data_IF_026403372642
#
_entry.id   IF_026403372642
#
_cell.length_a   1.000
_cell.length_b   1.000
_cell.length_c   1.000
_cell.angle_alpha   90.00
_cell.angle_beta   90.00
_cell.angle_gamma   90.00
#
_symmetry.space_group_name_H-M   'P 1'
#
loop_
_entity.id
_entity.type
_entity.pdbx_description
1 polymer ?
#
# COMPACT_ATOMS: atom_id res chain seq x y z
N UNK A 1 25.08 -32.37 -1.50
CA UNK A 1 23.91 -31.55 -2.13
C UNK A 1 24.28 -30.42 -2.65
N UNK A 2 24.97 -30.39 -4.21
CA UNK A 2 25.70 -28.90 -4.52
C UNK A 2 24.81 -27.70 -4.15
N UNK A 3 25.92 -26.99 -3.44
CA UNK A 3 25.67 -25.52 -3.32
C UNK A 3 25.38 -25.25 -4.55
N UNK A 4 24.20 -24.19 -4.93
CA UNK A 4 23.69 -23.36 -6.15
C UNK A 4 24.90 -22.16 -5.50
N UNK A 5 25.89 -22.06 -6.42
CA UNK A 5 26.86 -20.86 -6.87
C UNK A 5 25.94 -20.36 -7.93
N UNK A 6 25.78 -18.87 -7.95
CA UNK A 6 25.48 -18.14 -8.83
C UNK A 6 25.55 -18.95 -10.17
N UNK A 7 23.92 -19.04 -10.84
CA UNK A 7 23.98 -19.46 -12.08
C UNK A 7 23.78 -18.75 -12.89
N UNK A 8 24.25 -17.88 -14.07
CA UNK A 8 24.17 -17.26 -14.48
C UNK A 8 23.23 -17.88 -15.79
N UNK A 9 22.91 -18.98 -16.46
CA UNK A 9 22.27 -20.24 -16.80
C UNK A 9 20.53 -20.46 -16.37
N UNK A 10 20.65 -19.95 -14.92
CA UNK A 10 19.27 -20.12 -14.54
C UNK A 10 18.24 -18.64 -14.86
N UNK A 11 17.49 -19.31 -15.91
CA UNK A 11 15.92 -18.45 -15.70
C UNK A 11 15.56 -18.07 -14.83
N UNK A 12 15.00 -16.71 -14.40
CA UNK A 12 14.82 -16.55 -13.00
C UNK A 12 12.89 -16.53 -13.07
N UNK A 13 12.53 -17.55 -13.20
CA UNK A 13 10.92 -17.65 -13.36
C UNK A 13 9.90 -16.65 -12.63
N UNK A 14 10.40 -16.61 -11.05
CA UNK A 14 9.23 -15.72 -10.71
C UNK A 14 9.47 -14.19 -10.79
N UNK A 15 10.68 -14.03 -11.03
CA UNK A 15 10.90 -12.80 -11.24
C UNK A 15 10.04 -12.09 -12.74
N UNK A 16 10.43 -13.07 -14.06
CA UNK A 16 9.60 -13.00 -14.98
C UNK A 16 8.14 -13.00 -15.01
N UNK A 17 7.81 -14.38 -13.80
CA UNK A 17 6.30 -13.80 -13.92
C UNK A 17 5.72 -12.80 -13.17
N UNK A 18 6.35 -12.60 -11.95
CA UNK A 18 6.07 -11.11 -11.41
C UNK A 18 5.97 -10.06 -12.20
N UNK A 19 6.90 -9.66 -13.28
CA UNK A 19 6.55 -9.04 -14.22
C UNK A 19 5.81 -9.19 -15.27
N UNK A 20 5.37 -10.33 -15.66
CA UNK A 20 4.44 -10.43 -17.04
C UNK A 20 3.19 -10.38 -16.84
N UNK A 21 2.78 -10.64 -14.95
CA UNK A 21 1.82 -10.43 -14.46
C UNK A 21 1.28 -9.18 -13.71
N UNK A 22 2.60 -7.70 -13.90
CA UNK A 22 2.15 -6.39 -13.47
C UNK A 22 2.20 -6.03 -15.32
N UNK A 23 2.69 -6.35 -15.73
CA UNK A 23 2.40 -6.06 -17.17
C UNK A 23 0.91 -6.54 -18.01
N UNK A 24 0.72 -7.35 -17.86
CA UNK A 24 -0.63 -8.14 -17.94
C UNK A 24 -1.92 -7.19 -17.48
N UNK A 25 -1.90 -7.02 -16.23
CA UNK A 25 -2.34 -5.98 -15.74
C UNK A 25 -2.54 -4.42 -15.84
N UNK A 26 -1.46 -3.96 -16.19
CA UNK A 26 -1.13 -2.34 -16.69
C UNK A 26 -1.88 -2.44 -18.10
N UNK A 27 -1.30 -3.32 -19.17
CA UNK A 27 -2.46 -3.52 -20.51
C UNK A 27 -3.77 -3.57 -20.36
N UNK A 28 -4.52 -4.58 -19.40
CA UNK A 28 -6.00 -4.50 -19.33
C UNK A 28 -6.19 -2.83 -19.17
N UNK A 29 -5.79 -2.59 -17.85
CA UNK A 29 -6.34 -1.74 -17.46
C UNK A 29 -6.31 -0.14 -18.56
N UNK A 30 -4.92 -0.15 -19.18
CA UNK A 30 -4.77 0.70 -20.16
C UNK A 30 -6.34 0.62 -20.87
N UNK A 31 -6.37 -0.68 -21.84
CA UNK A 31 -7.94 -1.01 -22.44
C UNK A 31 -9.17 -0.78 -21.35
N UNK A 32 -9.20 -0.48 -20.27
CA UNK A 32 -10.61 -0.33 -19.53
C UNK A 32 -10.70 1.57 -19.13
N UNK A 33 -9.46 1.94 -19.47
CA UNK A 33 -9.40 3.60 -18.87
C UNK A 33 -9.36 3.53 -17.37
N UNK A 34 -8.09 2.76 -16.91
CA UNK A 34 -8.35 2.63 -15.71
C UNK A 34 -9.18 2.29 -14.49
N UNK A 35 -10.25 1.45 -14.79
CA UNK A 35 -10.89 0.77 -14.14
C UNK A 35 -10.28 -0.11 -13.15
N UNK A 36 -8.84 -0.96 -13.29
CA UNK A 36 -8.67 -1.65 -12.81
C UNK A 36 -7.67 -0.76 -11.49
N UNK A 37 -7.45 0.20 -11.73
CA UNK A 37 -6.49 0.76 -10.86
C UNK A 37 -7.00 1.45 -9.26
N UNK A 38 -8.66 2.00 -10.21
CA UNK A 38 -9.75 1.97 -9.14
C UNK A 38 -10.08 0.96 -8.50
N UNK A 39 -10.18 0.43 -8.76
CA UNK A 39 -10.65 -1.48 -8.10
C UNK A 39 -9.81 -1.85 -7.82
N UNK A 40 -8.45 -1.64 -8.03
CA UNK A 40 -7.07 -2.26 -6.96
C UNK A 40 -6.50 -1.50 -5.82
N UNK A 41 -6.27 -0.17 -6.19
CA UNK A 41 -5.64 1.06 -5.41
C UNK A 41 -6.24 0.67 -3.56
N UNK A 42 -5.43 0.80 -2.62
CA UNK A 42 -5.51 0.89 -1.53
C UNK A 42 -5.38 2.33 -0.95
N UNK A 43 -7.10 2.84 -0.46
CA UNK A 43 -6.81 3.59 0.85
C UNK A 43 -7.10 3.43 2.09
N UNK A 44 -6.13 3.82 3.21
CA UNK A 44 -6.55 3.60 4.73
C UNK A 44 -8.05 3.27 4.78
N UNK A 45 -8.44 3.97 4.52
CA UNK A 45 -10.15 3.94 4.66
C UNK A 45 -10.85 2.99 4.07
N UNK A 46 -11.00 2.44 2.82
CA UNK A 46 -11.24 1.22 2.92
C UNK A 46 -10.93 0.03 3.56
N UNK A 47 -9.49 -0.46 4.14
CA UNK A 47 -8.92 -1.26 4.24
C UNK A 47 -9.62 -1.16 5.88
N UNK A 48 -9.78 -0.12 6.46
CA UNK A 48 -10.46 0.26 7.72
C UNK A 48 -12.27 -0.04 7.71
N UNK A 49 -12.64 -0.26 6.52
CA UNK A 49 -14.13 -0.11 6.12
C UNK A 49 -14.20 -2.03 5.83
N UNK A 50 -12.95 -2.40 5.62
CA UNK A 50 -12.81 -3.83 5.19
C UNK A 50 -11.96 -4.78 4.40
N UNK A 51 -12.07 -3.67 3.54
CA UNK A 51 -11.16 -4.49 2.06
C UNK A 51 -9.94 -4.46 2.24
N UNK A 52 -9.47 -5.26 3.19
CA UNK A 52 -8.21 -6.01 3.02
C UNK A 52 -7.57 -6.67 2.16
N UNK A 53 -8.05 -6.95 1.21
CA UNK A 53 -7.77 -7.35 0.08
C UNK A 53 -6.79 -6.24 -1.02
N UNK A 54 -7.61 -5.33 -0.71
CA UNK A 54 -6.59 -3.93 -1.08
C UNK A 54 -5.22 -3.30 -1.12
N UNK A 55 -4.70 -3.53 0.51
CA UNK A 55 -3.44 -4.02 0.97
C UNK A 55 -2.61 -4.93 -0.31
N UNK A 56 -3.30 -5.89 -0.34
CA UNK A 56 -1.96 -6.86 -1.43
C UNK A 56 -2.82 -6.41 -2.98
N UNK A 57 -3.71 -5.88 -3.52
CA UNK A 57 -4.42 -5.88 -5.00
C UNK A 57 -3.41 -4.78 -5.59
N UNK A 58 -2.85 -3.44 -4.39
CA UNK A 58 -2.97 -2.14 -4.87
C UNK A 58 -1.37 -2.30 -5.33
N UNK A 59 -0.16 -3.63 -5.10
CA UNK A 59 0.42 -3.71 -6.22
C UNK A 59 0.80 -4.12 -7.38
N UNK A 60 -0.37 -4.42 -8.06
CA UNK A 60 -0.64 -5.13 -9.28
C UNK A 60 -1.13 -3.47 -10.32
N UNK A 61 -1.60 -2.70 -9.58
CA UNK A 61 -1.89 -1.20 -10.17
C UNK A 61 -0.94 -0.35 -10.30
N UNK A 62 -0.52 0.41 -11.34
CA UNK A 62 0.27 1.70 -11.08
C UNK A 62 -0.49 2.97 -12.32
N UNK A 63 -0.19 3.68 -11.28
CA UNK A 63 -0.82 5.25 -11.63
C UNK A 63 -0.25 5.77 -13.01
N UNK A 64 1.18 5.72 -13.59
CA UNK A 64 1.12 5.57 -14.92
C UNK A 64 2.88 4.83 -15.56
N UNK A 65 2.37 5.29 -16.82
CA UNK A 65 3.77 4.47 -17.32
C UNK A 65 5.56 4.19 -17.18
N UNK A 66 5.50 5.68 -16.93
CA UNK A 66 7.00 5.68 -15.81
C UNK A 66 6.81 5.47 -14.70
N UNK A 67 5.86 4.96 -13.56
CA UNK A 67 5.68 4.59 -11.88
C UNK A 67 5.99 2.69 -12.01
N UNK A 68 5.28 2.55 -13.53
CA UNK A 68 5.17 0.81 -13.72
C UNK A 68 6.67 0.93 -14.39
N UNK A 69 7.25 1.35 -15.31
CA UNK A 69 8.35 1.12 -15.71
C UNK A 69 9.78 1.26 -14.92
N UNK A 70 9.77 1.75 -14.16
CA UNK A 70 10.72 1.74 -12.70
C UNK A 70 10.53 0.95 -12.24
N UNK A 71 9.40 0.36 -11.39
CA UNK A 71 9.02 -0.60 -10.58
C UNK A 71 9.64 -1.73 -11.58
N UNK A 72 9.12 -2.06 -12.71
CA UNK A 72 9.60 -3.27 -13.44
C UNK A 72 10.64 -3.49 -13.66
N UNK A 73 12.15 -2.19 -13.78
CA UNK A 73 13.09 -2.48 -13.84
C UNK A 73 13.88 -2.96 -12.72
N UNK A 74 13.21 -2.02 -11.44
CA UNK A 74 13.94 -2.66 -10.06
C UNK A 74 13.49 -4.03 -10.17
N UNK A 75 12.04 -4.34 -10.20
CA UNK A 75 12.00 -5.93 -9.89
C UNK A 75 12.95 -6.85 -10.83
N UNK A 76 13.49 -6.53 -12.07
CA UNK A 76 13.88 -7.03 -13.23
C UNK A 76 15.67 -6.93 -12.36
N UNK A 77 16.26 -6.17 -12.30
CA UNK A 77 17.41 -6.17 -12.05
C UNK A 77 17.96 -6.97 -10.45
N UNK A 78 17.31 -6.26 -9.59
CA UNK A 78 17.29 -6.57 -8.08
C UNK A 78 16.92 -8.17 -7.76
N UNK A 79 15.42 -8.94 -8.80
CA UNK A 79 14.65 -9.83 -8.93
C UNK A 79 15.78 -10.82 -9.07
N UNK A 80 16.47 -10.44 -10.24
CA UNK A 80 17.25 -11.66 -11.40
C UNK A 80 18.50 -12.05 -10.28
N UNK A 81 19.01 -10.75 -9.09
CA UNK A 81 20.38 -11.26 -8.81
C UNK A 81 19.76 -11.86 -7.72
N UNK A 82 18.53 -11.78 -6.63
CA UNK A 82 18.41 -12.42 -5.45
C UNK A 82 17.72 -13.96 -5.98
N UNK A 83 16.94 -13.93 -6.85
CA UNK A 83 16.56 -15.11 -7.08
C UNK A 83 17.91 -16.06 -7.97
N UNK A 84 18.88 -15.78 -8.31
CA UNK A 84 19.98 -16.66 -9.08
C UNK A 84 20.48 -17.05 -7.80
N UNK A 85 20.63 -15.92 -6.79
CA UNK A 85 21.44 -16.34 -5.56
C UNK A 85 20.66 -17.49 -4.15
N UNK A 86 19.48 -17.34 -4.52
CA UNK A 86 18.42 -18.05 -3.42
C UNK A 86 17.40 -19.01 -4.18
N UNK A 87 16.81 -18.92 -5.27
CA UNK A 87 16.06 -19.22 -5.93
C UNK A 87 14.76 -18.95 -5.77
N UNK A 88 13.53 -19.12 -6.13
CA UNK A 88 12.32 -18.94 -6.64
C UNK A 88 12.23 -18.42 -5.53
N UNK A 89 11.45 -19.69 -4.75
CA UNK A 89 10.81 -19.96 -3.54
C UNK A 89 11.35 -18.66 -2.53
N UNK A 90 12.29 -18.52 -1.90
CA UNK A 90 12.73 -17.39 -0.91
C UNK A 90 12.65 -16.02 -1.72
N UNK A 91 12.39 -16.04 -3.32
CA UNK A 91 12.15 -14.31 -3.98
C UNK A 91 10.73 -14.33 -3.77
N UNK A 92 9.82 -15.26 -3.91
CA UNK A 92 8.38 -14.90 -3.82
C UNK A 92 7.40 -14.73 -2.11
N UNK A 93 8.66 -15.28 -1.27
CA UNK A 93 8.93 -14.95 0.41
C UNK A 93 9.20 -13.69 0.88
N UNK A 94 9.98 -13.32 -0.16
CA UNK A 94 10.47 -12.00 0.21
C UNK A 94 9.33 -10.58 -0.35
N UNK A 95 9.32 -11.35 -1.50
CA UNK A 95 8.15 -10.42 -2.36
C UNK A 95 6.75 -9.98 -1.90
N UNK A 96 6.43 -10.85 -1.13
CA UNK A 96 5.38 -11.36 -0.30
C UNK A 96 5.04 -9.91 1.14
N UNK A 97 6.19 -10.68 1.46
CA UNK A 97 6.40 -10.17 2.94
C UNK A 97 6.55 -8.72 3.14
N UNK A 98 6.97 -7.83 1.94
CA UNK A 98 7.75 -6.39 1.47
C UNK A 98 6.78 -5.94 1.35
N UNK A 99 5.86 -6.63 0.37
CA UNK A 99 4.96 -5.98 -0.35
C UNK A 99 4.13 -5.68 0.66
N UNK A 100 3.44 -6.66 1.47
CA UNK A 100 3.09 -6.71 2.55
C UNK A 100 3.19 -5.32 3.75
N UNK A 101 4.35 -5.90 4.14
CA UNK A 101 5.22 -4.18 5.26
C UNK A 101 4.87 -3.27 4.75
N UNK A 102 4.78 -2.93 3.42
CA UNK A 102 4.97 -1.81 2.99
C UNK A 102 3.66 -1.20 2.93
N UNK A 103 2.54 -1.81 2.62
CA UNK A 103 1.17 -1.85 2.42
C UNK A 103 1.14 -1.42 3.74
N UNK A 104 1.15 -2.13 5.10
CA UNK A 104 1.32 -1.58 5.96
C UNK A 104 1.61 -0.15 6.76
N UNK A 105 2.88 -0.30 6.62
CA UNK A 105 3.46 0.92 7.09
C UNK A 105 2.88 2.21 6.54
N UNK A 106 2.68 2.08 5.38
CA UNK A 106 1.71 3.37 4.50
C UNK A 106 0.42 3.05 4.81
N UNK A 107 -0.68 2.38 4.59
CA UNK A 107 -1.79 2.70 4.95
C UNK A 107 -2.31 2.55 6.55
N UNK A 108 -0.96 2.52 7.27
CA UNK A 108 -1.12 3.01 8.96
C UNK A 108 -1.13 4.41 9.08
N UNK A 109 -0.15 5.24 8.39
CA UNK A 109 0.21 6.27 8.91
C UNK A 109 0.51 7.43 8.11
N UNK A 110 0.32 6.55 6.77
CA UNK A 110 -0.24 8.24 5.57
C UNK A 110 -1.50 8.56 6.01
N UNK A 111 -1.80 9.78 5.28
CA UNK A 111 -3.14 10.07 5.21
C UNK A 111 -4.20 8.93 4.38
N UNK A 112 -5.11 8.55 5.53
CA UNK A 112 -6.47 7.51 4.79
C UNK A 112 -6.92 7.83 3.82
N UNK A 113 -7.01 9.12 2.59
CA UNK A 113 -7.87 9.04 1.66
C UNK A 113 -6.51 9.27 0.78
N UNK A 114 -4.96 8.68 1.03
CA UNK A 114 -4.33 9.03 -0.09
C UNK A 114 -4.19 7.28 -0.90
N UNK A 115 -4.41 7.54 -2.10
CA UNK A 115 -4.23 6.07 -2.77
C UNK A 115 -2.91 6.07 -2.51
N UNK A 116 -2.71 4.01 -2.11
CA UNK A 116 -1.70 3.61 -2.90
C UNK A 116 -1.58 2.27 -3.87
N UNK A 117 -0.57 2.63 -4.75
CA UNK A 117 -0.95 1.51 -5.85
C UNK A 117 0.91 1.47 -5.68
N UNK A 118 1.61 0.33 -6.92
CA UNK A 118 2.57 -0.06 -7.34
C UNK A 118 3.04 -1.29 -6.71
N UNK A 119 3.97 -1.94 -6.97
CA UNK A 119 4.73 -2.70 -6.45
C UNK A 119 6.01 -2.52 -5.71
N UNK A 120 6.13 -1.02 -5.61
CA UNK A 120 7.49 -0.31 -5.23
C UNK A 120 7.82 -0.89 -4.00
N UNK A 121 6.94 -0.99 -2.79
CA UNK A 121 7.23 -1.48 -1.52
C UNK A 121 7.73 -3.10 -1.65
N UNK A 122 7.22 -4.43 -2.38
CA UNK A 122 8.01 -5.35 -2.92
C UNK A 122 9.58 -4.93 -3.82
N UNK A 123 9.55 -4.04 -4.94
CA UNK A 123 10.98 -3.68 -5.21
C UNK A 123 11.83 -3.44 -4.39
N UNK A 124 11.63 -2.46 -3.58
CA UNK A 124 12.37 -2.05 -2.16
C UNK A 124 13.07 -2.78 -1.57
N UNK A 125 11.85 -3.62 -1.38
CA UNK A 125 12.05 -5.28 -0.24
C UNK A 125 13.07 -6.05 -0.90
N UNK A 126 12.89 -6.26 -2.26
CA UNK A 126 14.23 -6.93 -3.28
C UNK A 126 15.11 -6.06 -3.16
N UNK A 127 15.26 -4.56 -3.01
CA UNK A 127 16.89 -3.79 -2.43
C UNK A 127 17.35 -4.09 -1.59
N UNK A 128 16.45 -3.99 -0.75
CA UNK A 128 16.77 -4.33 0.67
C UNK A 128 17.52 -6.05 0.82
N UNK A 129 16.78 -6.75 0.49
CA UNK A 129 17.58 -8.03 0.47
C UNK A 129 18.84 -8.20 -0.37
N UNK A 130 18.77 -7.77 -1.65
CA UNK A 130 20.01 -7.80 -2.23
C UNK A 130 21.43 -7.34 -1.24
N UNK A 131 21.27 -6.06 -0.36
CA UNK A 131 22.07 -5.16 0.31
C UNK A 131 22.38 -6.32 1.66
N UNK A 132 21.72 -6.66 2.33
CA UNK A 132 21.36 -7.43 3.43
C UNK A 132 22.14 -9.19 3.08
N UNK A 133 21.93 -9.55 1.80
CA UNK A 133 23.16 -10.76 1.05
C UNK A 133 24.42 -10.12 1.38
N UNK A 134 24.90 -8.79 0.33
CA UNK A 134 26.07 -8.37 0.70
C UNK A 134 26.76 -7.99 2.11
N UNK A 135 25.72 -7.38 3.33
CA UNK A 135 26.19 -7.27 4.71
C UNK A 135 26.32 -8.40 5.15
N UNK A 136 25.26 -9.76 5.24
CA UNK A 136 25.52 -10.45 5.96
C UNK A 136 27.27 -11.46 5.71
N UNK A 137 27.80 -11.54 4.16
CA UNK A 137 28.92 -11.75 3.85
C UNK A 137 30.18 -10.71 4.59
N UNK A 138 29.78 -9.74 4.09
CA UNK A 138 30.71 -8.29 4.63
C UNK A 138 30.88 -8.53 6.18
N UNK A 139 29.31 -8.29 6.98
CA UNK A 139 29.69 -7.95 8.25
C UNK A 139 29.91 -6.32 8.72
N UNK A 140 29.92 -5.41 7.58
CA UNK A 140 30.41 -4.14 7.78
C UNK A 140 30.14 -3.32 6.61
N UNK A 141 29.67 -1.80 6.88
CA UNK A 141 29.12 -0.90 5.46
C UNK A 141 30.09 -0.68 5.00
N UNK A 142 31.86 -0.36 5.77
CA UNK A 142 33.19 -0.15 4.88
C UNK A 142 33.50 -1.29 4.23
N UNK A 143 33.08 -2.84 3.80
CA UNK A 143 33.62 -3.54 3.22
C UNK A 143 32.25 -3.54 1.92
N UNK A 144 31.00 -3.29 2.43
CA UNK A 144 30.07 -3.89 1.72
C UNK A 144 30.22 -2.45 0.42
N UNK A 145 31.13 -0.97 0.93
CA UNK A 145 31.45 -0.16 -0.16
C UNK A 145 32.54 -0.36 -1.15
N UNK A 146 33.11 -1.40 -0.58
CA UNK A 146 34.27 -1.73 -1.81
C UNK A 146 33.69 -2.95 -2.92
N UNK A 147 32.97 -3.31 -2.48
CA UNK A 147 31.98 -4.53 -3.41
C UNK A 147 31.41 -2.92 -4.25
N UNK A 148 31.54 -3.40 -5.75
CA UNK A 148 31.79 -2.20 -7.15
C UNK A 148 29.90 -2.60 -7.14
N UNK A 149 29.41 -3.84 -7.11
CA UNK A 149 27.91 -3.59 -7.37
C UNK A 149 27.29 -3.10 -5.66
N UNK A 150 27.93 -3.61 -4.71
CA UNK A 150 27.19 -3.12 -3.51
C UNK A 150 27.14 -2.02 -3.37
N UNK A 151 27.97 -1.14 -3.96
CA UNK A 151 28.26 0.23 -3.67
C UNK A 151 27.52 1.00 -4.35
N UNK A 152 26.91 0.69 -5.66
CA UNK A 152 26.36 1.12 -6.72
C UNK A 152 24.69 1.11 -6.31
N UNK A 153 24.47 -0.10 -5.83
CA UNK A 153 23.44 -0.44 -4.69
C UNK A 153 22.97 0.51 -3.98
N UNK A 154 24.12 0.63 -3.04
CA UNK A 154 23.83 1.96 -2.56
C UNK A 154 23.81 3.50 -2.68
N UNK A 155 24.04 3.45 -3.43
CA UNK A 155 24.10 4.97 -4.49
C UNK A 155 22.64 5.24 -4.91
N UNK A 156 22.28 4.32 -5.43
CA UNK A 156 20.74 4.09 -6.42
C UNK A 156 19.98 3.99 -4.74
N UNK A 157 19.87 3.59 -4.03
CA UNK A 157 19.36 3.36 -2.50
C UNK A 157 19.41 4.72 -2.09
N UNK A 158 20.29 5.93 -2.35
CA UNK A 158 20.50 7.03 -1.74
C UNK A 158 19.68 7.94 -2.74
N UNK A 159 19.95 8.20 -3.91
CA UNK A 159 19.15 8.02 -4.97
C UNK A 159 17.17 7.93 -5.06
N UNK A 160 17.12 6.81 -4.47
CA UNK A 160 15.83 6.17 -4.46
C UNK A 160 14.88 6.97 -2.80
N UNK A 161 15.93 6.65 -2.31
CA UNK A 161 15.53 7.75 -0.65
C UNK A 161 14.82 9.38 -1.17
N UNK A 162 16.00 9.88 -1.96
CA UNK A 162 15.59 11.57 -2.24
C UNK A 162 14.36 11.20 -3.35
N UNK A 163 14.17 10.33 -4.27
CA UNK A 163 12.86 9.96 -4.68
C UNK A 163 11.59 10.08 -4.00
N UNK A 164 11.63 8.90 -3.21
CA UNK A 164 10.54 8.68 -1.79
C UNK A 164 10.48 10.02 -1.43
N UNK A 165 11.34 11.48 -1.03
CA UNK A 165 10.84 12.47 -0.89
C UNK A 165 10.25 13.08 -1.37
N UNK A 166 9.72 13.02 -2.95
CA UNK A 166 8.77 13.55 -3.49
C UNK A 166 7.42 13.48 -3.30
N UNK A 167 6.59 14.40 -4.35
CA UNK A 167 5.58 14.45 -4.23
C UNK A 167 4.83 12.98 -4.11
N UNK A 168 3.71 12.12 -4.02
CA UNK A 168 2.59 11.10 -4.63
C UNK A 168 4.00 10.01 -4.62
N UNK A 169 4.77 10.10 -3.59
CA UNK A 169 5.99 8.51 -3.16
C UNK A 169 5.74 8.44 -1.79
N UNK A 170 5.54 7.31 -1.87
CA UNK A 170 5.30 6.33 -0.35
C UNK A 170 6.47 6.61 0.24
N UNK A 171 7.38 7.23 0.64
CA UNK A 171 8.24 6.88 1.78
C UNK A 171 7.83 5.56 3.09
N UNK A 172 7.21 5.21 3.50
CA UNK A 172 6.95 4.62 4.20
C UNK A 172 6.98 3.09 3.89
N UNK A 173 5.90 3.71 2.55
CA UNK A 173 5.67 2.38 1.71
C UNK A 173 7.30 1.41 1.19
N UNK A 174 7.94 2.61 0.78
CA UNK A 174 9.44 1.90 0.20
C UNK A 174 10.11 2.04 1.43
N UNK A 175 9.93 2.67 2.93
CA UNK A 175 10.47 1.96 3.87
C UNK A 175 10.04 0.42 4.64
N UNK A 176 8.98 0.31 4.75
CA UNK A 176 8.14 -0.65 5.36
C UNK A 176 8.44 -2.03 4.40
N UNK A 177 8.92 -1.72 2.78
CA UNK A 177 9.51 -3.27 2.20
C UNK A 177 10.59 -3.36 2.27
N UNK A 178 11.64 -2.00 2.40
CA UNK A 178 13.31 -2.07 2.49
C UNK A 178 13.53 -2.81 4.16
N UNK A 179 13.36 -2.39 4.88
CA UNK A 179 13.70 -2.89 6.22
C UNK A 179 13.37 -4.71 6.51
N UNK A 180 12.20 -5.02 6.27
CA UNK A 180 12.36 -6.40 5.94
C UNK A 180 13.24 -6.76 5.18
N UNK A 181 13.48 -6.24 3.86
CA UNK A 181 13.88 -6.92 3.08
C UNK A 181 15.73 -7.13 3.47
N UNK A 182 16.05 -5.98 4.24
CA UNK A 182 17.62 -6.43 4.36
C UNK A 182 17.65 -7.55 5.68
N UNK A 183 16.09 -7.29 6.24
CA UNK A 183 16.57 -8.61 7.61
C UNK A 183 16.33 -10.09 6.98
N UNK A 184 15.31 -9.92 5.75
CA UNK A 184 15.13 -11.15 5.38
C UNK A 184 16.36 -11.81 4.20
N UNK A 185 16.90 -10.69 3.74
CA UNK A 185 18.29 -10.98 3.18
C UNK A 185 19.48 -11.70 3.99
N UNK A 186 19.60 -10.98 4.87
CA UNK A 186 20.42 -11.50 5.90
C UNK A 186 20.37 -12.87 6.17
N UNK A 187 18.93 -13.01 6.42
CA UNK A 187 18.43 -14.34 6.95
C UNK A 187 18.78 -15.40 6.50
N UNK A 188 18.21 -15.15 4.87
CA UNK A 188 18.26 -16.26 4.09
C UNK A 188 20.01 -16.32 3.79
N UNK A 189 20.91 -15.58 3.65
CA UNK A 189 22.07 -15.88 3.12
C UNK A 189 22.78 -16.32 4.79
N UNK A 190 22.57 -16.17 5.77
CA UNK A 190 22.94 -16.85 7.17
C UNK A 190 22.87 -18.26 7.07
N UNK A 191 21.18 -18.88 7.05
CA UNK A 191 21.01 -19.85 6.96
C UNK A 191 21.14 -20.84 5.55
N UNK A 192 21.45 -20.11 4.68
CA UNK A 192 22.19 -20.55 2.60
C UNK A 192 23.45 -21.51 3.77
N UNK A 193 24.76 -20.87 4.70
CA UNK A 193 25.84 -21.34 5.09
C UNK A 193 25.51 -22.68 5.97
N UNK A 194 24.19 -22.63 6.52
CA UNK A 194 24.13 -23.52 7.53
C UNK A 194 23.50 -24.46 6.35
N UNK A 195 23.47 -25.50 6.64
CA UNK A 195 22.80 -27.08 6.15
C UNK A 195 21.58 -26.94 6.69
N UNK A 196 20.84 -26.15 6.73
CA UNK A 196 18.95 -26.00 7.08
C UNK A 196 18.31 -26.14 5.66
N UNK A 197 17.28 -27.03 6.09
CA UNK A 197 16.43 -27.55 5.28
C UNK A 197 15.17 -26.19 4.80
N UNK A 198 15.32 -26.51 3.29
CA UNK A 198 14.51 -25.19 2.49
C UNK A 198 13.29 -24.87 3.16
N UNK A 199 12.28 -26.22 3.75
CA UNK A 199 11.26 -26.13 4.00
C UNK A 199 11.23 -25.29 5.77
N UNK A 200 12.36 -25.31 6.26
CA UNK A 200 12.98 -24.32 7.78
C UNK A 200 12.79 -22.53 7.22
N UNK A 201 13.36 -22.53 6.18
CA UNK A 201 13.37 -21.23 5.96
C UNK A 201 12.55 -20.97 5.07
N UNK A 202 11.34 -21.78 4.25
CA UNK A 202 10.55 -20.95 4.09
C UNK A 202 8.90 -20.83 5.20
N UNK A 203 9.31 -21.79 6.25
CA UNK A 203 8.14 -21.89 7.03
C UNK A 203 8.31 -20.24 8.29
N UNK A 204 9.86 -20.47 8.25
CA UNK A 204 9.97 -18.91 8.84
C UNK A 204 9.62 -17.32 7.83
N UNK A 205 9.56 -17.56 6.87
CA UNK A 205 9.47 -16.83 5.66
C UNK A 205 7.78 -16.47 6.03
N UNK A 206 6.98 -17.22 6.00
CA UNK A 206 5.29 -17.17 6.36
C UNK A 206 5.00 -17.46 7.19
N UNK A 207 5.89 -17.27 8.52
CA UNK A 207 5.62 -17.15 9.82
C UNK A 207 5.72 -15.50 9.66
N UNK A 208 6.78 -14.83 9.29
CA UNK A 208 7.20 -13.37 8.71
C UNK A 208 5.69 -12.53 8.20
N UNK A 209 5.27 -13.20 6.84
CA UNK A 209 3.97 -13.29 6.39
C UNK A 209 2.60 -13.06 7.42
N UNK A 210 2.68 -13.82 8.70
CA UNK A 210 1.79 -14.08 8.80
C UNK A 210 1.86 -13.18 9.90
N UNK A 211 2.80 -12.67 10.58
CA UNK A 211 3.17 -11.94 11.66
C UNK A 211 2.85 -10.47 10.82
N UNK A 212 3.45 -10.17 9.82
CA UNK A 212 2.43 -9.08 9.02
C UNK A 212 1.18 -8.70 8.41
N UNK A 213 0.54 -10.38 7.86
CA UNK A 213 -0.92 -9.69 7.84
C UNK A 213 -1.55 -9.10 9.66
N UNK A 214 -1.07 -10.11 10.65
CA UNK A 214 -1.42 -9.64 12.15
C UNK A 214 -0.61 -8.01 12.39
N UNK A 215 0.14 -7.80 11.73
CA UNK A 215 0.43 -6.26 12.00
C UNK A 215 -0.36 -5.66 10.78
N UNK A 216 -0.89 -5.82 10.10
CA UNK A 216 -2.04 -5.26 9.19
C UNK A 216 -3.05 -4.99 9.50
N UNK A 217 -4.20 -5.90 10.59
CA UNK A 217 -5.06 -6.20 11.01
C UNK A 217 -5.31 -4.69 12.52
N UNK A 218 -3.67 -5.58 13.11
CA UNK A 218 -3.44 -4.54 14.65
C UNK A 218 -2.88 -3.37 14.29
N UNK A 219 -2.90 -2.42 12.80
CA UNK A 219 -2.42 -1.49 12.17
C UNK A 219 -3.53 -0.41 12.01
N UNK A 220 -4.71 -1.33 12.15
CA UNK A 220 -6.13 -0.25 11.80
C UNK A 220 -5.93 0.32 13.34
N UNK A 221 -5.57 1.58 13.56
CA UNK A 221 -5.18 2.38 14.62
C UNK A 221 -6.64 2.68 15.30
N UNK A 222 -6.63 2.10 16.09
CA UNK A 222 -8.58 2.09 16.71
C UNK A 222 -8.46 4.05 17.82
N UNK A 223 -7.39 4.47 17.75
CA UNK A 223 -6.91 5.76 18.15
C UNK A 223 -7.30 6.98 16.93
N UNK A 224 -7.40 7.06 15.94
CA UNK A 224 -7.43 7.54 14.59
C UNK A 224 -8.83 8.11 14.26
N UNK A 225 -9.27 9.23 14.36
CA UNK A 225 -10.98 9.83 14.01
C UNK A 225 -11.03 8.85 12.91
N UNK A 226 -10.33 9.22 11.18
CA UNK A 226 -10.74 8.00 10.15
C UNK A 226 -11.40 6.37 10.81
N UNK A 227 -10.95 6.12 11.62
CA UNK A 227 -11.48 4.87 12.27
C UNK A 227 -12.44 5.02 12.97
N UNK A 228 -13.20 5.83 13.92
CA UNK A 228 -14.03 5.89 14.28
C UNK A 228 -15.18 6.31 13.59
N UNK A 229 -15.01 7.39 12.44
CA UNK A 229 -15.75 7.28 11.44
C UNK A 229 -15.85 6.53 10.52
N UNK A 230 -15.28 5.57 10.30
CA UNK A 230 -15.52 4.41 9.61
C UNK A 230 -16.45 3.49 9.94
N UNK A 231 -16.21 3.58 11.92
CA UNK A 231 -16.89 2.82 12.45
C UNK A 231 -18.19 3.75 12.47
N UNK A 232 -18.42 4.90 12.43
CA UNK A 232 -19.59 5.68 12.98
C UNK A 232 -20.92 4.63 11.61
N UNK A 233 -20.02 4.95 10.56
CA UNK A 233 -20.89 4.80 8.91
C UNK A 233 -21.30 3.36 9.22
N UNK A 234 -20.36 2.70 9.48
CA UNK A 234 -20.96 1.00 9.12
C UNK A 234 -22.32 0.79 10.18
N UNK A 235 -21.87 1.62 11.42
CA UNK A 235 -23.44 1.37 12.88
C UNK A 235 -24.08 2.12 12.10
N UNK A 236 -24.17 3.34 11.38
CA UNK A 236 -25.34 4.10 10.44
C UNK A 236 -26.04 2.86 9.85
N UNK A 237 -25.20 2.47 8.88
CA UNK A 237 -25.62 1.33 7.54
C UNK A 237 -26.45 0.25 8.09
N UNK A 238 -25.80 0.01 9.80
CA UNK A 238 -26.90 -1.15 10.35
C UNK A 238 -28.03 -0.55 11.03
N UNK A 239 -28.20 0.42 11.34
CA UNK A 239 -29.86 1.30 11.73
C UNK A 239 -29.14 1.09 13.10
N UNK A 240 -27.92 1.41 13.51
CA UNK A 240 -27.94 0.98 15.38
C UNK A 240 -27.18 3.01 14.97
N UNK A 241 -27.74 4.08 15.09
CA UNK A 241 -27.60 4.98 15.08
C UNK A 241 -27.01 5.60 16.43
N UNK A 242 -27.37 5.20 17.44
CA UNK A 242 -26.76 5.24 19.16
C UNK A 242 -25.50 5.50 19.02
N UNK A 243 -25.13 4.24 18.55
CA UNK A 243 -23.88 3.75 17.92
C UNK A 243 -22.72 4.42 17.42
N UNK A 244 -23.73 4.62 16.31
CA UNK A 244 -22.92 6.13 15.47
C UNK A 244 -22.92 7.22 15.76
N UNK A 245 -23.75 7.75 17.13
CA UNK A 245 -23.68 9.38 17.54
C UNK A 245 -21.88 9.20 18.27
N UNK A 246 -22.33 7.93 18.94
CA UNK A 246 -21.53 7.84 20.13
C UNK A 246 -19.43 7.66 18.98
N UNK A 247 -19.68 7.01 18.30
CA UNK A 247 -18.38 7.36 17.07
C UNK A 247 -18.02 8.01 16.47
N UNK A 248 -19.06 8.92 16.06
CA UNK A 248 -19.28 10.04 15.60
C UNK A 248 -18.16 11.25 16.15
N UNK A 249 -18.75 11.34 17.60
CA UNK A 249 -18.84 11.84 18.59
C UNK A 249 -16.94 11.78 18.89
N UNK A 250 -17.07 10.72 18.96
CA UNK A 250 -15.22 10.58 19.05
C UNK A 250 -14.66 10.83 17.91
N UNK A 251 -14.89 10.41 16.78
CA UNK A 251 -14.45 10.87 15.62
C UNK A 251 -13.92 12.88 15.44
N UNK A 252 -14.98 13.18 15.75
CA UNK A 252 -14.84 14.33 16.23
C UNK A 252 -14.11 15.24 17.00
N UNK A 253 -13.89 14.47 18.47
CA UNK A 253 -12.94 14.66 19.26
C UNK A 253 -11.48 14.24 19.26
N UNK A 254 -11.44 13.44 18.15
CA UNK A 254 -10.06 13.23 17.39
C UNK A 254 -9.51 13.20 16.63
N UNK A 255 -10.59 14.32 15.60
CA UNK A 255 -10.39 14.80 14.53
C UNK A 255 -9.10 16.17 14.74
N UNK A 256 -7.72 16.25 14.05
CA UNK A 256 -6.55 17.25 14.44
C UNK A 256 -7.56 17.54 12.98
N UNK A 257 -7.29 19.12 12.94
CA UNK A 257 -7.30 19.77 11.47
C UNK A 257 -6.82 19.27 10.47
N UNK A 258 -7.22 18.98 9.25
CA UNK A 258 -6.76 18.91 8.42
C UNK A 258 -6.00 17.54 7.66
N UNK A 259 -6.62 16.61 8.10
CA UNK A 259 -6.40 15.26 7.34
C UNK A 259 -7.59 14.42 6.50
N UNK A 260 -7.23 13.19 5.68
CA UNK A 260 -8.52 12.56 4.92
C UNK A 260 -9.49 12.31 5.56
N UNK A 261 -9.54 12.19 7.17
CA UNK A 261 -10.43 11.99 8.24
C UNK A 261 -11.40 12.84 8.52
N UNK A 262 -10.86 14.13 8.30
CA UNK A 262 -11.84 15.18 8.19
C UNK A 262 -13.39 15.33 7.10
N UNK A 263 -12.55 14.66 6.22
CA UNK A 263 -13.92 14.86 5.18
C UNK A 263 -14.58 13.89 5.40
N UNK A 264 -14.45 12.53 6.36
CA UNK A 264 -15.82 11.55 6.12
C UNK A 264 -16.37 11.88 6.97
N UNK A 265 -15.85 12.79 8.57
CA UNK A 265 -16.18 13.08 9.20
C UNK A 265 -17.13 13.99 9.07
N UNK A 266 -17.44 14.65 8.62
CA UNK A 266 -18.11 16.43 7.93
C UNK A 266 -18.97 15.75 7.05
N UNK A 267 -18.62 14.44 6.25
CA UNK A 267 -20.14 13.96 5.35
C UNK A 267 -20.81 13.06 6.64
N UNK A 268 -19.92 12.79 7.65
CA UNK A 268 -21.26 11.67 8.73
C UNK A 268 -22.31 12.96 9.18
N UNK A 269 -21.06 13.79 9.74
CA UNK A 269 -22.08 14.95 10.54
C UNK A 269 -23.10 15.26 10.01
N UNK A 270 -23.34 16.01 8.33
CA UNK A 270 -23.90 16.28 7.45
C UNK A 270 -25.28 15.33 7.12
N UNK A 271 -24.60 14.35 6.83
CA UNK A 271 -25.54 12.97 6.63
C UNK A 271 -26.76 12.70 7.60
N UNK A 272 -25.78 12.67 9.09
CA UNK A 272 -26.70 12.68 10.46
C UNK A 272 -27.80 13.75 10.62
N UNK A 273 -27.19 14.74 10.59
CA UNK A 273 -28.43 16.29 10.46
C UNK A 273 -29.18 16.07 9.88
N UNK A 274 -29.05 15.74 8.08
CA UNK A 274 -30.11 15.50 7.23
C UNK A 274 -31.42 14.42 7.43
N UNK A 275 -30.53 12.62 8.19
CA UNK A 275 -30.89 11.86 8.37
C UNK A 275 -32.07 11.94 9.60
N UNK A 276 -31.78 12.86 10.35
CA UNK A 276 -32.89 13.58 11.87
C UNK A 276 -34.03 14.66 10.93
N UNK A 277 -33.58 15.47 10.12
CA UNK A 277 -34.44 15.93 9.52
C UNK A 277 -35.47 15.83 8.56
N UNK A 278 -35.32 14.45 7.43
CA UNK A 278 -35.66 13.79 6.74
C UNK A 278 -35.26 12.79 6.11
N UNK A 279 -35.27 11.76 6.98
CA UNK A 279 -35.19 10.16 7.05
C UNK A 279 -34.94 9.25 5.50
N UNK A 280 -35.75 10.33 4.60
CA UNK A 280 -36.45 9.45 3.53
C UNK A 280 -35.42 9.97 2.18
N UNK A 281 -34.78 10.77 2.54
CA UNK A 281 -33.79 11.64 1.54
C UNK A 281 -32.56 11.25 1.94
N UNK A 282 -32.59 11.71 3.18
CA UNK A 282 -31.03 11.00 3.40
C UNK A 282 -30.99 9.27 3.94
N UNK A 283 -31.43 8.70 3.18
CA UNK A 283 -31.32 7.36 3.65
C UNK A 283 -29.90 6.79 3.89
N UNK A 284 -29.82 4.98 3.87
CA UNK A 284 -28.38 4.55 3.77
C UNK A 284 -27.40 4.65 2.29
N UNK A 285 -28.75 4.47 1.47
CA UNK A 285 -27.76 4.67 0.20
C UNK A 285 -26.94 6.14 -0.05
N UNK A 286 -27.46 6.96 0.29
CA UNK A 286 -27.03 8.56 0.15
C UNK A 286 -25.73 8.29 1.60
N UNK A 287 -25.41 7.95 2.06
CA UNK A 287 -24.55 7.36 2.95
C UNK A 287 -22.93 7.10 2.38
N UNK A 288 -22.98 6.41 1.22
CA UNK A 288 -22.38 4.78 0.84
C UNK A 288 -21.62 5.90 -0.54
N UNK A 289 -21.50 7.10 -1.00
CA UNK A 289 -20.99 7.60 -1.61
C UNK A 289 -19.35 8.58 -1.24
N UNK A 290 -18.61 8.19 -1.63
CA UNK A 290 -17.85 7.59 -2.38
C UNK A 290 -17.07 6.99 -2.13
N UNK A 291 -17.02 6.15 -1.18
CA UNK A 291 -15.65 5.34 -0.98
C UNK A 291 -15.53 3.65 -1.40
N UNK A 292 -16.78 3.52 -2.08
CA UNK A 292 -16.53 2.22 -2.63
C UNK A 292 -16.70 1.75 -3.72
N UNK A 293 -17.64 2.24 -4.20
CA UNK A 293 -18.00 2.04 -5.85
C UNK A 293 -17.35 2.23 -7.18
N UNK A 294 -17.37 0.92 -7.82
CA UNK A 294 -16.62 0.96 -8.57
C UNK A 294 -17.09 1.13 -9.81
N UNK A 295 -18.55 1.88 -10.29
CA UNK A 295 -18.79 2.64 -11.87
C UNK A 295 -18.06 3.58 -12.05
N UNK A 296 -17.49 4.48 -10.69
CA UNK A 296 -17.47 5.64 -10.96
C UNK A 296 -18.39 6.71 -11.35
N UNK A 297 -18.11 7.84 -11.59
CA UNK A 297 -19.44 8.93 -11.98
C UNK A 297 -20.49 8.63 -12.28
N UNK A 298 -20.24 7.97 -13.20
CA UNK A 298 -21.42 7.37 -13.97
C UNK A 298 -22.76 6.83 -13.79
N UNK A 299 -22.11 5.86 -12.65
CA UNK A 299 -22.93 4.96 -12.11
C UNK A 299 -24.33 5.40 -10.88
N UNK A 300 -23.78 6.62 -10.47
CA UNK A 300 -24.73 7.41 -9.50
C UNK A 300 -25.39 8.91 -10.59
N UNK A 301 -25.80 8.92 -11.80
CA UNK A 301 -26.18 9.73 -12.65
C UNK A 301 -28.03 9.27 -12.57
N UNK A 302 -28.66 9.74 -11.61
CA UNK A 302 -30.19 10.02 -11.38
C UNK A 302 -30.79 10.70 -12.33
N UNK A 303 -31.43 10.93 -13.16
CA UNK A 303 -31.42 11.85 -13.99
C UNK A 303 -32.36 13.06 -13.16
N UNK A 304 -31.82 14.43 -13.30
CA UNK A 304 -32.45 15.30 -12.37
C UNK A 304 -32.20 15.68 -10.73
N UNK A 305 -31.29 14.79 -10.52
CA UNK A 305 -30.72 14.99 -9.42
C UNK A 305 -28.65 15.26 -9.73
N UNK A 306 -28.08 16.27 -8.96
CA UNK A 306 -27.09 16.63 -9.62
C UNK A 306 -25.83 15.72 -9.08
N UNK A 307 -24.68 15.57 -10.04
CA UNK A 307 -23.65 14.37 -9.21
C UNK A 307 -23.22 14.55 -8.04
N UNK A 308 -23.45 13.62 -7.25
CA UNK A 308 -22.59 13.70 -5.86
C UNK A 308 -21.62 13.24 -5.59
N UNK A 309 -20.77 14.45 -6.23
CA UNK A 309 -18.95 14.38 -5.81
C UNK A 309 -19.27 15.66 -4.55
N UNK A 310 -18.63 14.81 -3.17
CA UNK A 310 -18.71 15.66 -1.78
C UNK A 310 -19.77 17.08 -2.29
N UNK A 311 -21.16 16.27 -1.83
CA UNK A 311 -22.23 17.66 -1.75
C UNK A 311 -21.44 19.25 -1.83
N UNK A 312 -21.73 19.93 -3.22
CA UNK A 312 -21.03 20.91 -4.22
C UNK A 312 -20.35 22.28 -3.17
N UNK A 313 -21.62 22.39 -1.74
CA UNK A 313 -21.06 23.11 -0.91
C UNK A 313 -20.18 22.51 -0.25
N UNK A 314 -19.51 21.75 -0.12
CA UNK A 314 -17.93 20.94 0.80
C UNK A 314 -17.11 22.03 0.10
N UNK A 315 -16.77 21.88 -1.11
CA UNK A 315 -15.54 22.23 -2.56
C UNK A 315 -16.02 23.80 -2.37
N UNK A 316 -17.38 24.31 -2.51
CA UNK A 316 -17.17 25.77 -2.09
C UNK A 316 -16.52 26.34 -1.24
N UNK A 317 -16.87 25.76 0.19
CA UNK A 317 -16.58 26.02 1.15
C UNK A 317 -14.54 26.30 1.13
N UNK A 318 -14.54 25.66 0.20
CA UNK A 318 -12.91 24.76 -0.09
C UNK A 318 -12.32 26.47 -0.87
N UNK A 319 -12.99 26.41 -1.80
CA UNK A 319 -12.57 27.87 -2.34
C UNK A 319 -12.52 29.37 -1.91
N UNK A 320 -13.59 29.50 -1.22
CA UNK A 320 -13.64 30.55 -0.16
C UNK A 320 -12.49 30.92 1.12
N UNK A 321 -11.96 28.70 0.96
CA UNK A 321 -10.84 29.18 2.53
C UNK A 321 -9.27 28.95 1.69
N UNK A 322 -9.35 28.24 0.72
CA UNK A 322 -7.90 28.23 -0.40
C UNK A 322 -7.47 29.52 -1.37
N UNK A 323 -8.71 30.17 -1.74
CA UNK A 323 -8.24 31.40 -2.18
C UNK A 323 -7.21 32.27 -1.84
N UNK A 324 -6.66 32.61 -0.71
CA UNK A 324 -5.77 33.37 0.03
C UNK A 324 -4.57 32.85 0.66
N UNK A 325 -3.86 31.55 0.07
CA UNK A 325 -2.56 31.32 0.48
C UNK A 325 -2.28 30.67 -0.73
N UNK A 326 -1.10 31.10 -1.59
CA UNK A 326 -0.42 31.34 -2.26
C UNK A 326 0.30 32.51 -2.42
N UNK A 327 1.65 32.61 -3.27
CA UNK A 327 2.26 31.63 -3.21
C UNK A 327 3.09 30.50 -2.28
#
# INVERSE_FOLDING_TARGET
>A
MTVRRYNPAYTPPATLALMGTIIAVTVVDIFTGGFLERLFWARGIDVQYGDYWRAVSCAWVHADLMHVAFNLYGIYVLGVIFERLHGWRPLLVIYAVTLLGGSVLALTFMDPMSPLVGASAAAYGLFGAVLGYFFAKTGSLRDLWQIPLARTLLIWLAFGVWMSLQPNVSLLGHAGGFVPGVILGVYFEHRYTRELDVYHRVAVGVLGVVLAVLAVFACVPVTRSSWHAVRAMQAYEQGDLARGDELLSEAGRRNRANTGSSLLYRHLELWREGHERNAKEFDYEALRLPLTHPGGVDAAYVPGRPPFFFLPWVLETEQLEYGDAAP
#
